data_IF_699972007042
#
_entry.id   IF_699972007042
#
_cell.length_a   1.000
_cell.length_b   1.000
_cell.length_c   1.000
_cell.angle_alpha   90.00
_cell.angle_beta   90.00
_cell.angle_gamma   90.00
#
_symmetry.space_group_name_H-M   'P 1'
#
loop_
_entity.id
_entity.type
_entity.pdbx_description
1 polymer ?
#
# COMPACT_ATOMS: atom_id res chain seq x y z
N UNK A 1 -17.43 -6.15 0.61
CA UNK A 1 -17.18 -5.69 -0.63
C UNK A 1 -16.64 -6.34 -1.12
N UNK A 2 -16.58 -7.14 -2.23
CA UNK A 2 -16.10 -7.96 -3.66
C UNK A 2 -14.93 -6.90 -4.02
N UNK A 3 -13.72 -6.51 -4.30
CA UNK A 3 -13.01 -5.65 -4.99
C UNK A 3 -12.12 -6.81 -6.07
N UNK A 4 -13.15 -6.36 -7.14
CA UNK A 4 -12.68 -7.07 -8.32
C UNK A 4 -11.47 -6.19 -9.06
N UNK A 5 -10.21 -6.80 -8.79
CA UNK A 5 -8.77 -6.33 -9.38
C UNK A 5 -8.56 -7.20 -10.24
N UNK A 6 -8.82 -7.02 -11.54
CA UNK A 6 -8.69 -7.70 -12.98
C UNK A 6 -9.63 -8.63 -13.39
N UNK A 7 -10.03 -9.54 -14.55
CA UNK A 7 -10.84 -10.21 -14.90
C UNK A 7 -9.62 -11.63 -15.18
N UNK A 8 -9.81 -12.57 -14.14
CA UNK A 8 -9.87 -14.41 -14.30
C UNK A 8 -9.25 -14.73 -13.25
N UNK A 9 -10.28 -14.80 -12.54
CA UNK A 9 -10.38 -15.33 -11.14
C UNK A 9 -10.46 -14.39 -10.23
N UNK A 10 -11.40 -14.23 -9.30
CA UNK A 10 -11.73 -12.96 -8.19
C UNK A 10 -10.88 -13.52 -7.41
N UNK A 11 -9.61 -12.51 -7.28
CA UNK A 11 -8.86 -12.85 -6.34
C UNK A 11 -9.42 -12.09 -5.25
N UNK A 12 -9.38 -12.99 -4.16
CA UNK A 12 -9.62 -12.67 -2.75
C UNK A 12 -8.95 -12.06 -2.26
N UNK A 13 -9.02 -10.93 -1.59
CA UNK A 13 -8.18 -9.87 -0.75
C UNK A 13 -9.22 -9.23 0.48
N UNK A 14 -8.25 -10.00 1.62
CA UNK A 14 -8.73 -9.68 2.94
C UNK A 14 -8.65 -8.20 3.36
N UNK A 15 -9.31 -7.07 3.91
CA UNK A 15 -9.97 -6.15 4.33
C UNK A 15 -9.58 -5.88 5.68
N UNK A 16 -9.00 -5.17 6.16
CA UNK A 16 -9.07 -4.84 7.46
C UNK A 16 -8.53 -3.65 8.05
N UNK A 17 -9.65 -2.39 8.98
CA UNK A 17 -9.55 -1.97 9.58
C UNK A 17 -9.70 -1.30 10.95
N UNK A 18 -8.96 -0.70 11.73
CA UNK A 18 -8.74 -0.28 13.04
C UNK A 18 -8.80 1.41 13.05
N UNK A 19 -8.71 1.53 14.79
CA UNK A 19 -8.80 3.05 14.80
C UNK A 19 -7.35 3.35 15.70
N UNK A 20 -6.75 4.19 15.10
CA UNK A 20 -5.01 4.82 15.38
C UNK A 20 -5.56 5.14 17.05
N UNK A 21 -6.49 6.15 17.20
CA UNK A 21 -6.91 6.14 18.90
C UNK A 21 -6.77 5.28 19.70
N UNK A 22 -7.15 3.79 19.34
CA UNK A 22 -7.49 3.24 20.47
C UNK A 22 -5.85 2.87 21.11
N UNK A 23 -5.81 2.21 22.55
CA UNK A 23 -5.00 2.11 22.93
C UNK A 23 -3.90 0.79 22.24
N UNK A 24 -2.90 1.40 22.42
CA UNK A 24 -1.44 0.30 21.89
C UNK A 24 -1.70 -0.70 22.33
N UNK A 25 -2.58 -1.85 22.22
CA UNK A 25 -2.95 -3.25 23.02
C UNK A 25 -3.21 -4.32 22.00
N UNK A 26 -2.57 -5.73 22.30
CA UNK A 26 -3.18 -6.56 21.82
C UNK A 26 -1.56 -6.73 20.33
N UNK A 27 -0.39 -5.90 20.54
CA UNK A 27 0.84 -6.32 19.82
C UNK A 27 1.43 -8.13 20.42
N UNK A 28 1.49 -8.86 19.52
CA UNK A 28 2.56 -9.97 19.63
C UNK A 28 3.83 -9.60 20.31
N UNK A 29 4.50 -10.88 20.93
CA UNK A 29 6.09 -10.50 21.07
C UNK A 29 6.37 -10.51 19.99
N UNK A 30 6.37 -11.02 18.98
CA UNK A 30 7.33 -10.50 17.53
C UNK A 30 7.29 -9.21 17.16
N UNK A 31 6.01 -8.74 17.50
CA UNK A 31 5.36 -7.11 16.98
C UNK A 31 6.54 -5.81 18.55
N UNK A 32 6.31 -6.57 19.39
CA UNK A 32 6.80 -6.01 20.40
C UNK A 32 8.45 -5.02 20.11
N UNK A 33 9.41 -6.09 19.50
CA UNK A 33 10.66 -6.37 19.38
C UNK A 33 11.12 -4.72 18.89
N UNK A 34 10.01 -4.32 17.98
CA UNK A 34 10.19 -2.70 17.08
C UNK A 34 9.72 -1.53 17.91
N UNK A 35 9.46 -1.98 18.95
CA UNK A 35 8.59 -0.77 19.94
C UNK A 35 9.07 0.47 20.70
N UNK A 36 10.50 -0.89 20.66
CA UNK A 36 11.29 -0.24 22.06
C UNK A 36 11.62 1.77 21.74
N UNK A 37 11.67 2.64 20.75
CA UNK A 37 12.15 3.78 20.56
C UNK A 37 10.89 4.15 20.00
N UNK A 38 9.76 4.04 19.71
CA UNK A 38 8.40 4.76 19.52
C UNK A 38 7.81 5.52 20.46
N UNK A 39 7.62 6.51 19.87
CA UNK A 39 6.84 7.75 20.82
C UNK A 39 5.18 6.98 20.79
N UNK A 40 4.33 7.35 21.92
CA UNK A 40 3.18 6.97 21.99
C UNK A 40 2.30 7.09 20.80
N UNK A 41 2.17 8.40 19.69
CA UNK A 41 1.21 8.58 18.88
C UNK A 41 1.77 6.99 17.35
N UNK A 42 3.17 6.95 17.64
CA UNK A 42 3.75 6.01 16.43
C UNK A 42 3.51 4.57 17.05
N UNK A 43 3.19 4.53 18.13
CA UNK A 43 2.85 2.94 18.92
C UNK A 43 1.70 2.66 18.66
N UNK A 44 0.76 3.93 18.91
CA UNK A 44 -0.60 3.56 18.74
C UNK A 44 -1.08 3.04 17.10
N UNK A 45 -0.07 4.22 16.00
CA UNK A 45 -0.33 3.66 14.96
C UNK A 45 -0.16 2.17 14.45
N UNK A 46 1.07 1.87 14.72
CA UNK A 46 1.82 0.48 14.85
C UNK A 46 0.62 -0.46 15.14
N UNK A 47 0.59 -0.75 16.34
CA UNK A 47 -0.47 -1.33 16.94
C UNK A 47 -2.01 -1.36 16.23
N UNK A 48 -2.65 -0.63 15.70
CA UNK A 48 -3.71 -0.47 15.16
C UNK A 48 -3.26 -0.94 13.67
N UNK A 49 -2.23 -0.72 12.85
CA UNK A 49 -2.01 -1.36 12.08
C UNK A 49 -1.64 -3.07 11.89
N UNK A 50 -1.24 -3.18 12.87
CA UNK A 50 -1.41 -5.17 13.14
C UNK A 50 -2.29 -5.40 13.39
N UNK A 51 -3.47 -4.65 14.46
CA UNK A 51 -4.78 -5.16 14.12
C UNK A 51 -5.56 -5.30 12.86
N UNK A 52 -5.44 -4.04 12.31
CA UNK A 52 -5.94 -4.34 10.72
C UNK A 52 -5.68 -5.60 10.12
N UNK A 53 -3.91 -5.87 10.27
CA UNK A 53 -3.92 -6.82 8.96
C UNK A 53 -4.30 -8.31 10.00
N UNK A 54 -4.59 -8.58 11.28
CA UNK A 54 -5.21 -9.75 11.88
C UNK A 54 -6.50 -9.43 11.32
N UNK A 55 -7.27 -8.70 11.30
CA UNK A 55 -8.73 -8.43 10.80
C UNK A 55 -8.70 -8.84 9.37
N UNK A 56 -7.78 -8.01 8.27
CA UNK A 56 -7.74 -8.89 6.98
C UNK A 56 -7.38 -9.87 6.75
N UNK A 57 -6.77 -10.65 7.80
CA UNK A 57 -6.68 -12.45 7.64
C UNK A 57 -7.39 -13.09 7.90
N UNK A 58 -8.29 -12.70 8.99
CA UNK A 58 -9.99 -13.44 8.95
C UNK A 58 -10.76 -13.09 8.04
N UNK A 59 -10.94 -12.12 7.56
CA UNK A 59 -11.19 -12.04 6.04
C UNK A 59 -11.26 -13.20 5.04
N UNK A 60 -10.22 -13.77 5.01
CA UNK A 60 -9.25 -15.10 4.10
C UNK A 60 -9.64 -16.26 4.99
N UNK A 61 -10.16 -16.92 5.75
CA UNK A 61 -9.99 -17.35 7.01
C UNK A 61 -8.68 -17.98 7.53
N UNK A 62 -7.92 -17.46 7.53
CA UNK A 62 -6.63 -17.36 7.76
C UNK A 62 -6.52 -17.33 9.40
N UNK A 63 -5.76 -18.18 10.15
CA UNK A 63 -5.48 -17.68 11.86
C UNK A 63 -4.64 -16.61 11.69
N UNK A 64 -5.35 -15.88 12.85
CA UNK A 64 -4.71 -14.56 12.91
C UNK A 64 -3.28 -14.93 13.57
N UNK A 65 -1.95 -14.04 13.18
CA UNK A 65 -0.76 -14.26 13.05
C UNK A 65 0.07 -13.01 13.47
N UNK A 66 1.18 -12.89 14.40
CA UNK A 66 2.32 -11.66 14.06
C UNK A 66 2.95 -11.12 12.92
N UNK A 67 2.39 -10.32 12.85
CA UNK A 67 3.01 -9.20 11.68
C UNK A 67 4.46 -8.65 12.22
N UNK A 68 5.70 -8.92 12.50
CA UNK A 68 6.53 -8.27 12.84
C UNK A 68 6.97 -7.16 11.84
N UNK A 69 8.18 -5.99 12.27
CA UNK A 69 8.75 -4.89 11.29
C UNK A 69 10.06 -5.69 11.18
N UNK A 70 10.65 -6.04 9.74
CA UNK A 70 12.06 -6.01 9.54
C UNK A 70 12.80 -4.69 9.71
N UNK A 71 13.99 -4.67 9.29
CA UNK A 71 15.21 -4.11 10.28
C UNK A 71 14.86 -2.58 8.41
N UNK A 72 14.36 -2.63 7.81
CA UNK A 72 13.72 -1.52 6.89
C UNK A 72 12.53 -0.95 6.93
N UNK A 73 12.10 -1.65 7.72
CA UNK A 73 10.39 -0.73 8.38
C UNK A 73 9.28 -1.63 7.74
N UNK A 74 9.55 -2.82 6.68
CA UNK A 74 8.46 -3.61 5.64
C UNK A 74 8.01 -4.70 6.83
N UNK A 75 6.77 -4.80 6.84
CA UNK A 75 5.89 -5.62 7.79
C UNK A 75 6.80 -6.83 6.96
N UNK A 76 6.87 -8.03 7.66
CA UNK A 76 6.87 -9.36 7.86
C UNK A 76 5.66 -10.38 8.10
N UNK A 77 5.09 -10.95 6.16
CA UNK A 77 4.10 -11.22 6.64
C UNK A 77 4.09 -12.71 7.01
N UNK A 78 3.38 -13.44 7.48
CA UNK A 78 2.74 -14.75 7.72
C UNK A 78 3.53 -15.67 6.04
N UNK A 79 4.03 -16.87 6.01
CA UNK A 79 4.04 -18.07 4.82
C UNK A 79 3.06 -17.82 4.03
N UNK A 80 3.39 -17.77 2.98
CA UNK A 80 1.80 -17.41 2.48
C UNK A 80 1.31 -16.64 1.66
N UNK A 81 1.41 -15.45 2.50
CA UNK A 81 0.96 -14.19 3.12
C UNK A 81 1.23 -13.26 2.01
N UNK A 82 0.95 -12.06 1.47
CA UNK A 82 1.65 -10.76 0.94
C UNK A 82 0.52 -9.81 1.89
N UNK A 83 0.85 -8.51 1.21
CA UNK A 83 0.39 -7.27 1.93
C UNK A 83 0.71 -6.26 2.22
N UNK A 84 0.35 -4.88 2.45
CA UNK A 84 0.18 -4.08 2.67
C UNK A 84 -0.73 -3.21 4.21
N UNK A 85 -0.15 -2.46 4.54
CA UNK A 85 -0.62 -1.67 6.12
C UNK A 85 -0.33 0.35 5.36
N UNK A 86 -1.19 1.07 5.71
CA UNK A 86 -1.04 1.80 5.78
C UNK A 86 -1.99 2.91 7.36
N UNK A 87 -1.81 3.81 7.12
CA UNK A 87 -2.33 4.75 7.83
C UNK A 87 -2.86 6.10 8.05
N UNK A 88 -3.83 6.90 8.79
CA UNK A 88 -3.94 8.12 8.80
C UNK A 88 -3.76 8.70 10.30
N UNK A 89 -4.11 9.83 10.78
CA UNK A 89 -4.78 10.15 12.32
C UNK A 89 -5.51 9.35 13.07
N UNK A 90 -6.73 8.81 11.88
CA UNK A 90 -7.58 8.00 12.76
C UNK A 90 -7.89 7.06 12.43
N UNK A 91 -7.39 6.11 11.15
CA UNK A 91 -7.31 4.89 10.36
C UNK A 91 -6.61 3.75 10.31
N UNK A 92 -6.18 2.87 10.40
CA UNK A 92 -5.11 2.04 9.87
C UNK A 92 -5.92 0.91 9.76
N UNK A 93 -5.63 1.07 7.66
CA UNK A 93 -5.73 -0.11 7.06
C UNK A 93 -5.03 -0.80 6.77
N UNK A 94 -5.37 -2.38 6.07
CA UNK A 94 -4.58 -3.55 5.92
C UNK A 94 -4.98 -3.90 4.56
N UNK A 95 -4.34 -4.52 3.94
CA UNK A 95 -4.56 -5.46 2.89
C UNK A 95 -3.69 -7.01 2.56
N UNK A 96 -4.59 -7.92 2.47
CA UNK A 96 -3.62 -9.40 2.93
C UNK A 96 -4.22 -10.02 1.60
N UNK A 97 -3.34 -10.85 0.63
CA UNK A 97 -3.63 -11.84 -0.08
C UNK A 97 -2.86 -13.01 0.13
N UNK A 98 -3.08 -13.92 -0.47
CA UNK A 98 -2.44 -15.43 -0.48
C UNK A 98 -1.25 -14.83 -1.89
N UNK A 99 -0.27 -15.19 -1.73
CA UNK A 99 1.29 -15.25 -2.42
C UNK A 99 1.05 -16.00 -3.66
N UNK A 100 0.00 -17.01 -4.06
CA UNK A 100 -0.12 -18.19 -4.74
C UNK A 100 -1.54 -17.27 -5.99
N UNK A 101 -2.31 -16.45 -5.41
CA UNK A 101 -2.53 -15.19 -6.45
C UNK A 101 -2.40 -14.03 -6.45
N UNK A 102 -1.60 -13.16 -5.66
CA UNK A 102 -1.09 -12.05 -5.90
C UNK A 102 0.39 -11.72 -5.39
N UNK A 103 1.24 -11.40 -6.13
CA UNK A 103 3.12 -11.33 -5.88
C UNK A 103 3.13 -10.32 -4.72
N UNK A 104 2.61 -9.50 -4.79
CA UNK A 104 2.10 -7.93 -3.85
C UNK A 104 1.33 -7.15 -4.20
N UNK A 105 1.30 -6.08 -2.96
CA UNK A 105 0.01 -5.59 -2.90
C UNK A 105 0.31 -3.82 -2.29
N UNK A 106 0.26 -3.06 -2.81
CA UNK A 106 0.45 -1.64 -1.93
C UNK A 106 -1.21 -1.27 -1.75
N UNK A 107 -1.09 -0.45 -0.53
CA UNK A 107 -2.30 0.45 0.08
C UNK A 107 -1.57 1.78 0.93
N UNK A 108 -2.26 2.82 0.03
CA UNK A 108 -2.06 3.93 0.91
C UNK A 108 -3.36 4.71 1.26
N UNK A 109 -3.55 5.24 2.27
CA UNK A 109 -4.52 6.27 2.97
C UNK A 109 -4.23 7.24 3.35
N UNK A 110 -5.19 8.38 2.87
CA UNK A 110 -4.45 9.40 2.92
C UNK A 110 -5.54 10.71 3.57
N UNK A 111 -5.37 11.58 4.24
CA UNK A 111 -6.79 12.59 4.56
C UNK A 111 -6.92 13.44 3.39
N UNK A 112 -7.83 13.57 2.74
CA UNK A 112 -8.36 14.21 1.45
C UNK A 112 -8.20 16.00 2.03
N UNK A 113 -6.62 16.36 2.15
CA UNK A 113 -6.76 18.01 2.21
C UNK A 113 -4.99 17.99 1.06
N UNK A 114 -5.25 18.87 0.55
CA UNK A 114 -4.79 19.07 -0.49
C UNK A 114 -3.01 19.59 -0.06
N UNK A 115 -2.14 19.10 -1.08
CA UNK A 115 -0.82 18.80 -0.75
C UNK A 115 -0.09 20.26 -0.61
N UNK A 116 0.34 20.46 0.67
CA UNK A 116 1.20 21.55 0.26
C UNK A 116 1.67 22.14 -0.81
N UNK A 117 1.89 23.44 -1.11
CA UNK A 117 2.89 23.85 -2.63
C UNK A 117 4.36 23.71 -2.50
N UNK A 118 4.96 23.87 -1.42
CA UNK A 118 5.95 23.26 -0.87
C UNK A 118 6.67 21.88 -1.11
N UNK A 119 5.58 21.12 -1.34
CA UNK A 119 6.00 19.67 -1.60
C UNK A 119 6.16 19.01 -2.79
N UNK A 120 5.52 19.64 -3.55
CA UNK A 120 5.50 19.99 -5.07
C UNK A 120 6.60 19.42 -6.10
N UNK A 121 7.47 19.99 -5.37
CA UNK A 121 9.20 20.00 -6.06
C UNK A 121 9.68 17.94 -5.99
N UNK A 122 9.30 18.40 -4.70
CA UNK A 122 9.63 16.89 -4.17
C UNK A 122 9.04 15.76 -4.24
N UNK A 123 7.51 15.73 -4.62
CA UNK A 123 6.63 14.73 -4.82
C UNK A 123 6.23 14.72 -6.12
N UNK A 124 5.96 15.84 -7.05
CA UNK A 124 5.57 16.12 -8.66
C UNK A 124 6.70 15.94 -9.44
N UNK A 125 6.79 15.37 -10.39
CA UNK A 125 7.62 15.79 -11.84
C UNK A 125 7.14 16.88 -11.77
N UNK A 126 7.97 17.31 -13.26
CA UNK A 126 7.80 18.80 -14.33
C UNK A 126 6.38 18.30 -14.75
N UNK A 127 6.21 17.12 -15.51
CA UNK A 127 4.81 16.73 -16.31
C UNK A 127 3.29 16.35 -15.50
N UNK A 128 4.15 15.94 -14.24
CA UNK A 128 2.21 15.74 -13.04
C UNK A 128 2.14 17.14 -12.81
N UNK A 129 2.99 18.21 -12.40
CA UNK A 129 2.78 19.29 -12.01
C UNK A 129 2.23 20.00 -12.94
N UNK A 130 2.41 20.11 -14.39
CA UNK A 130 1.79 20.37 -15.53
C UNK A 130 0.17 20.08 -15.97
N UNK A 131 -0.28 19.38 -15.54
CA UNK A 131 -1.17 17.77 -15.18
C UNK A 131 -1.80 17.86 -14.20
N UNK A 132 -2.00 18.35 -12.86
CA UNK A 132 -2.81 18.32 -11.87
C UNK A 132 -3.37 19.53 -11.75
N UNK A 133 -4.68 19.62 -11.39
CA UNK A 133 -5.59 20.48 -11.74
C UNK A 133 -5.48 21.62 -10.25
N UNK A 134 -5.36 21.15 -9.14
CA UNK A 134 -5.45 21.44 -7.49
C UNK A 134 -4.50 20.52 -6.43
N UNK A 135 -4.28 21.08 -5.56
CA UNK A 135 -3.57 20.20 -4.13
C UNK A 135 -3.93 18.63 -3.92
N UNK A 136 -5.58 18.37 -4.18
CA UNK A 136 -5.96 17.52 -3.80
C UNK A 136 -5.59 16.20 -4.96
N UNK A 137 -5.55 16.85 -6.69
CA UNK A 137 -4.60 15.82 -7.68
C UNK A 137 -3.63 15.70 -7.52
N UNK A 138 -2.81 16.67 -6.46
CA UNK A 138 -1.46 16.76 -6.14
C UNK A 138 -0.87 15.32 -5.29
N UNK A 139 -2.23 15.64 -4.41
CA UNK A 139 -1.83 14.31 -3.30
C UNK A 139 -2.65 13.29 -3.59
N UNK A 140 -3.53 12.95 -4.21
CA UNK A 140 -3.40 11.76 -5.46
C UNK A 140 -2.52 10.78 -5.93
N UNK A 141 -1.56 12.02 -6.37
CA UNK A 141 -0.66 11.45 -6.90
C UNK A 141 0.48 11.24 -5.89
N UNK A 142 0.87 11.82 -4.74
CA UNK A 142 1.70 11.35 -3.70
C UNK A 142 1.15 9.92 -3.53
N UNK A 143 -0.37 9.91 -2.83
CA UNK A 143 -0.97 8.67 -2.33
C UNK A 143 -0.62 7.33 -3.04
N UNK A 144 -0.55 7.93 -4.45
CA UNK A 144 -0.52 6.25 -5.87
C UNK A 144 1.23 6.26 -5.44
N UNK A 145 2.04 7.46 -5.34
CA UNK A 145 3.40 6.82 -5.18
C UNK A 145 3.69 5.71 -4.44
N UNK A 146 3.02 6.48 -2.72
CA UNK A 146 3.52 5.86 -1.76
C UNK A 146 2.66 4.05 -1.91
N UNK A 147 1.82 4.25 -2.95
CA UNK A 147 1.31 2.57 -2.85
C UNK A 147 1.72 1.80 -4.04
N UNK A 148 2.36 2.17 -5.37
CA UNK A 148 3.47 1.89 -5.51
C UNK A 148 5.03 1.14 -5.02
N UNK A 149 5.28 2.31 -4.37
CA UNK A 149 6.05 1.82 -3.59
C UNK A 149 6.24 0.89 -2.73
N UNK A 150 4.82 0.79 -1.91
CA UNK A 150 4.61 -0.78 -0.58
C UNK A 150 4.61 -1.34 -2.11
N UNK A 151 3.89 -1.92 -3.37
CA UNK A 151 4.09 -3.15 -3.93
C UNK A 151 5.00 -3.38 -4.62
N UNK A 152 6.07 -2.40 -5.09
CA UNK A 152 7.19 -2.81 -5.65
C UNK A 152 7.90 -3.17 -4.71
N UNK A 153 8.10 -2.97 -3.35
CA UNK A 153 9.58 -2.84 -2.62
C UNK A 153 9.86 -4.63 -2.44
N UNK A 154 8.40 -5.04 -2.19
CA UNK A 154 8.57 -6.81 -1.57
C UNK A 154 9.49 -7.45 -3.00
N UNK A 155 8.77 -7.12 -4.25
CA UNK A 155 9.03 -7.31 -5.37
C UNK A 155 11.00 -7.52 -5.72
N UNK A 156 11.31 -6.10 -5.73
CA UNK A 156 12.46 -5.67 -6.36
C UNK A 156 13.79 -5.34 -5.50
N UNK A 157 12.71 -5.24 -3.69
CA UNK A 157 14.24 -4.68 -2.88
C UNK A 157 14.61 -2.89 -3.33
N UNK A 158 14.34 -2.61 -4.39
CA UNK A 158 14.85 -0.56 -4.49
C UNK A 158 13.99 -0.07 -3.94
N UNK A 159 14.58 0.25 -3.09
CA UNK A 159 14.15 2.21 -2.67
C UNK A 159 14.52 3.06 -3.61
N UNK A 160 12.85 3.88 -3.76
CA UNK A 160 12.64 4.48 -4.95
C UNK A 160 12.20 6.09 -4.60
N UNK A 161 12.63 6.76 -5.08
CA UNK A 161 12.96 8.65 -4.55
C UNK A 161 10.97 8.28 -5.63
N UNK A 162 10.24 9.83 -4.83
CA UNK A 162 9.24 10.14 -5.76
C UNK A 162 9.26 10.49 -6.76
N UNK A 163 10.52 10.82 -7.47
CA UNK A 163 11.03 11.38 -9.17
C UNK A 163 11.01 9.90 -9.62
N UNK A 164 11.19 9.05 -8.90
CA UNK A 164 11.60 7.77 -10.11
C UNK A 164 10.07 7.21 -10.41
N UNK A 165 9.23 7.83 -9.98
CA UNK A 165 7.56 7.36 -10.37
C UNK A 165 7.00 8.34 -11.22
N UNK A 166 6.92 7.81 -12.26
CA UNK A 166 5.81 9.29 -13.02
C UNK A 166 4.50 8.48 -12.85
N UNK A 167 3.59 9.35 -12.56
CA UNK A 167 1.89 8.77 -12.62
C UNK A 167 1.21 9.50 -13.35
N UNK A 168 0.45 9.12 -13.92
CA UNK A 168 -0.80 9.46 -14.99
C UNK A 168 -2.21 9.18 -13.90
N UNK A 169 -2.64 10.25 -13.99
CA UNK A 169 -4.38 9.66 -13.31
C UNK A 169 -5.55 9.84 -14.16
N UNK A 170 -6.23 8.96 -13.62
CA UNK A 170 -7.94 8.82 -14.10
C UNK A 170 -8.52 9.12 -13.58
N UNK A 171 -9.74 9.00 -13.75
CA UNK A 171 -11.18 9.37 -13.10
C UNK A 171 -11.05 8.41 -11.75
N UNK A 172 -10.63 7.36 -11.95
CA UNK A 172 -11.10 6.22 -10.76
C UNK A 172 -9.86 5.77 -10.12
N UNK A 173 -8.30 5.88 -11.16
CA UNK A 173 -7.39 5.00 -10.93
C UNK A 173 -6.23 6.06 -10.85
N UNK A 174 -5.40 5.35 -11.07
CA UNK A 174 -3.79 5.44 -11.99
C UNK A 174 -3.37 4.90 -13.07
N UNK A 175 -2.30 5.18 -13.70
CA UNK A 175 -0.87 4.50 -14.04
C UNK A 175 0.53 4.93 -13.84
N UNK A 176 1.12 3.95 -13.41
CA UNK A 176 2.60 4.71 -12.83
C UNK A 176 3.69 3.76 -14.02
N UNK A 177 5.05 4.17 -14.10
CA UNK A 177 5.85 3.71 -14.66
C UNK A 177 7.00 4.30 -13.84
N UNK A 178 8.43 3.39 -13.21
CA UNK A 178 8.80 3.80 -12.45
C UNK A 178 10.17 3.61 -13.69
N UNK A 179 11.23 5.14 -13.31
CA UNK A 179 12.01 4.66 -14.10
C UNK A 179 13.69 4.84 -13.30
N UNK A 180 14.80 4.39 -13.08
CA UNK A 180 14.41 3.28 -14.80
C UNK A 180 14.09 1.94 -14.18
N UNK A 181 13.04 1.47 -15.42
CA UNK A 181 12.50 0.47 -15.13
C UNK A 181 13.05 -0.70 -14.05
N UNK A 182 12.12 -1.22 -13.24
CA UNK A 182 12.81 -2.39 -12.56
C UNK A 182 12.08 -3.59 -12.96
N UNK A 183 13.64 -4.61 -13.66
CA UNK A 183 13.13 -6.08 -13.67
C UNK A 183 12.46 -6.76 -13.01
N UNK A 184 11.01 -7.73 -13.66
CA UNK A 184 10.32 -8.31 -12.81
C UNK A 184 9.03 -7.49 -12.31
N UNK A 185 8.79 -6.55 -13.04
CA UNK A 185 7.61 -5.54 -12.76
C UNK A 185 7.13 -5.23 -14.41
N UNK A 186 5.59 -5.06 -14.18
CA UNK A 186 5.48 -4.82 -15.76
C UNK A 186 5.81 -3.29 -15.97
N UNK A 187 6.21 -3.07 -17.33
CA UNK A 187 6.43 -1.38 -18.09
C UNK A 187 5.04 -0.37 -17.21
N UNK A 188 4.04 -1.12 -17.12
CA UNK A 188 3.09 0.35 -16.86
C UNK A 188 2.37 -0.35 -15.43
N UNK A 189 1.93 -0.26 -14.55
CA UNK A 189 1.56 -0.40 -13.58
C UNK A 189 0.06 0.47 -12.86
N UNK A 190 -1.32 -1.00 -12.83
CA UNK A 190 -2.38 0.12 -13.42
C UNK A 190 -2.75 0.18 -11.72
N UNK A 191 -3.49 1.25 -10.98
CA UNK A 191 -4.09 0.99 -9.77
C UNK A 191 -5.41 1.86 -9.53
N UNK A 192 -5.92 1.85 -8.40
CA UNK A 192 -7.27 2.34 -8.37
C UNK A 192 -6.62 3.72 -7.48
N UNK A 193 -7.23 4.88 -7.61
CA UNK A 193 -7.11 5.57 -6.72
C UNK A 193 -8.18 6.91 -6.63
N UNK A 194 -9.06 6.85 -5.65
CA UNK A 194 -10.43 7.13 -5.67
C UNK A 194 -10.12 8.15 -4.24
N UNK A 195 -11.26 9.65 -4.38
CA UNK A 195 -11.56 10.41 -3.24
C UNK A 195 -12.52 10.11 -2.54
N UNK A 196 -12.91 9.62 -1.37
CA UNK A 196 -14.23 9.25 -0.78
C UNK A 196 -14.10 9.62 0.75
N UNK A 197 -15.45 10.06 1.02
CA UNK A 197 -15.16 10.55 2.67
C UNK A 197 -14.36 11.12 3.50
N UNK A 198 -14.13 12.23 2.37
CA UNK A 198 -12.73 12.45 3.47
C UNK A 198 -11.18 12.47 3.38
N UNK A 199 -11.30 11.02 2.68
CA UNK A 199 -9.87 9.98 2.75
C UNK A 199 -9.55 9.92 1.12
N UNK A 200 -8.65 9.99 0.52
CA UNK A 200 -8.12 9.56 -0.54
C UNK A 200 -7.25 7.68 -0.35
N UNK A 201 -8.15 6.85 -0.95
CA UNK A 201 -7.75 5.78 -1.03
C UNK A 201 -6.50 5.09 -2.56
N UNK A 202 -5.45 4.69 -2.27
CA UNK A 202 -4.51 4.24 -3.38
C UNK A 202 -4.54 2.70 -3.30
N UNK A 203 -4.38 2.05 -3.91
CA UNK A 203 -4.19 0.60 -4.07
C UNK A 203 -3.62 0.22 -5.53
N UNK A 204 -2.72 -0.49 -5.58
CA UNK A 204 -1.94 -1.23 -6.10
C UNK A 204 -1.89 -3.09 -6.27
N UNK A 205 -2.13 -3.29 -6.92
CA UNK A 205 -2.02 -4.99 -6.87
C UNK A 205 -0.82 -5.28 -8.07
N UNK A 206 -0.07 -6.38 -7.79
CA UNK A 206 0.62 -7.41 -8.99
C UNK A 206 0.60 -8.69 -8.66
N UNK A 207 -0.17 -8.86 -9.91
CA UNK A 207 -0.74 -10.26 -9.83
C UNK A 207 0.80 -11.29 -9.91
N UNK A 208 0.37 -12.93 -9.18
CA UNK A 208 1.13 -13.69 -9.66
C UNK A 208 1.21 -14.22 -10.84
N UNK A 209 2.40 -13.94 -11.70
CA UNK A 209 2.48 -14.61 -13.36
C UNK A 209 3.09 -15.45 -13.82
N UNK A 210 1.89 -16.96 -13.67
CA UNK A 210 2.64 -18.44 -14.10
C UNK A 210 3.45 -18.02 -15.12
N UNK A 211 4.47 -18.60 -14.48
CA UNK A 211 6.15 -18.59 -15.04
C UNK A 211 5.90 -19.38 -16.04
N UNK A 212 5.12 -20.52 -16.31
CA UNK A 212 4.65 -21.51 -17.40
C UNK A 212 4.21 -21.30 -18.99
N UNK A 213 3.87 -19.71 -18.98
CA UNK A 213 3.60 -19.22 -20.51
C UNK A 213 4.40 -18.80 -21.44
N UNK A 214 5.86 -19.59 -21.39
CA UNK A 214 7.10 -19.36 -22.37
C UNK A 214 7.04 -20.66 -23.04
N UNK A 215 6.88 -21.33 -23.65
CA UNK A 215 7.12 -22.19 -24.70
C UNK A 215 5.86 -23.14 -25.16
N UNK A 216 5.44 -22.32 -26.35
CA UNK A 216 4.41 -23.38 -27.85
C UNK A 216 4.80 -22.44 -28.95
#
# INVERSE_FOLDING_TARGET
MEVYLGAEAATRVGIGLADTRSRAEGLWPSEQIATGSMVEKRLREFAAGRAAARLAMAELDVDASGVPMAADRAPIWPEGLTGSITHTDLHALSLVAFRRDMRAIGVDLEDAVPLAPDLWNIVLSGAETASVSDGIAAKRIFSAKEAVFKAQYPVTGRLLEFLDVEVELTKTGFAARIEPHSPGLPETLNGLSVVTDGVILSVLSIPETDVNGYDA
#
